data_IF_170012983170
#
_entry.id   IF_170012983170
#
_cell.length_a   1.000
_cell.length_b   1.000
_cell.length_c   1.000
_cell.angle_alpha   90.00
_cell.angle_beta   90.00
_cell.angle_gamma   90.00
#
_symmetry.space_group_name_H-M   'P 1'
#
loop_
_entity.id
_entity.type
_entity.pdbx_description
1 polymer ?
#
# COMPACT_ATOMS: atom_id res chain seq x y z
N UNK A 1 7.09 3.26 -3.81
CA UNK A 1 7.05 1.84 -4.99
C UNK A 1 5.83 2.11 -5.76
N UNK A 2 6.31 1.06 -7.00
CA UNK A 2 6.11 1.23 -8.08
C UNK A 2 5.33 -0.32 -8.65
N UNK A 3 3.72 -0.55 -8.48
CA UNK A 3 3.33 -2.00 -8.99
C UNK A 3 3.26 -1.93 -9.99
N UNK A 4 2.77 -2.90 -10.68
CA UNK A 4 2.55 -2.83 -12.40
C UNK A 4 2.31 -4.11 -12.64
N UNK A 5 0.63 -4.09 -13.47
CA UNK A 5 -0.20 -5.07 -13.96
C UNK A 5 -1.68 -4.69 -12.85
N UNK A 6 -1.81 -6.07 -12.62
CA UNK A 6 -3.03 -6.14 -11.99
C UNK A 6 -2.32 -6.04 -10.38
N UNK A 7 -3.89 -5.75 -9.64
CA UNK A 7 -3.51 -5.65 -8.26
C UNK A 7 -5.13 -6.64 -7.66
N UNK A 8 -4.86 -7.69 -7.54
CA UNK A 8 -6.24 -8.57 -7.34
C UNK A 8 -6.01 -9.29 -5.71
N UNK A 9 -6.59 -10.32 -5.13
CA UNK A 9 -6.10 -11.16 -4.18
C UNK A 9 -5.10 -12.26 -4.42
N UNK A 10 -4.37 -12.34 -5.66
CA UNK A 10 -3.83 -12.64 -5.54
C UNK A 10 -2.57 -12.50 -5.75
N UNK A 11 -2.10 -11.33 -5.73
CA UNK A 11 -0.66 -10.39 -6.07
C UNK A 11 -0.92 -9.42 -5.05
N UNK A 12 -2.05 -8.97 -4.26
CA UNK A 12 -1.84 -7.95 -3.19
C UNK A 12 -0.73 -8.37 -1.91
N UNK A 13 -0.34 -9.16 -2.27
CA UNK A 13 0.50 -9.47 -0.92
C UNK A 13 1.79 -8.46 -0.55
N UNK A 14 2.49 -8.78 -1.70
CA UNK A 14 3.45 -7.72 -1.46
C UNK A 14 3.11 -5.49 -1.68
N UNK A 15 2.22 -5.84 -2.14
CA UNK A 15 1.59 -4.52 -1.99
C UNK A 15 1.34 -4.09 -0.22
N UNK A 16 0.45 -5.06 -0.27
CA UNK A 16 0.18 -4.85 1.64
C UNK A 16 1.66 -4.74 2.59
N UNK A 17 2.42 -5.87 2.54
CA UNK A 17 3.40 -5.59 3.14
C UNK A 17 4.14 -4.38 2.80
N UNK A 18 4.62 -3.88 1.76
CA UNK A 18 5.40 -2.97 1.72
C UNK A 18 4.76 -1.62 2.49
N UNK A 19 3.23 -1.57 2.72
CA UNK A 19 2.40 -0.21 3.38
C UNK A 19 2.38 -0.75 4.58
N UNK A 20 2.40 -1.96 4.94
CA UNK A 20 2.66 -2.00 6.67
C UNK A 20 4.01 -2.06 7.25
N UNK A 21 5.14 -1.88 6.18
CA UNK A 21 6.16 -2.25 6.92
C UNK A 21 6.62 -1.16 8.42
N UNK A 22 6.80 -1.19 8.98
CA UNK A 22 7.23 -0.58 9.90
C UNK A 22 8.43 0.59 9.77
N UNK A 23 8.01 1.83 9.34
CA UNK A 23 8.98 2.48 9.16
C UNK A 23 9.92 3.10 10.19
N UNK A 24 10.61 2.44 10.47
CA UNK A 24 11.95 2.22 12.08
C UNK A 24 12.76 3.48 12.18
N UNK A 25 12.15 4.60 11.10
CA UNK A 25 12.89 6.06 11.10
C UNK A 25 11.55 6.89 10.90
N UNK A 26 11.08 7.59 11.71
CA UNK A 26 10.45 8.92 11.60
C UNK A 26 9.38 8.75 9.82
N UNK A 27 7.85 8.88 9.99
CA UNK A 27 7.52 8.54 8.70
C UNK A 27 8.07 9.40 7.63
N UNK A 28 8.89 9.06 6.80
CA UNK A 28 8.86 10.00 5.85
C UNK A 28 7.68 9.52 4.67
N UNK A 29 6.95 9.91 3.76
CA UNK A 29 5.89 10.21 2.89
C UNK A 29 6.32 9.08 2.47
N UNK A 30 5.18 8.08 2.57
CA UNK A 30 5.15 7.11 1.48
C UNK A 30 4.18 7.84 0.29
N UNK A 31 4.65 7.12 -1.00
CA UNK A 31 4.22 7.81 -2.23
C UNK A 31 4.23 5.97 -3.08
N UNK A 32 3.58 5.85 -3.41
CA UNK A 32 3.21 4.69 -4.14
C UNK A 32 2.28 5.23 -5.75
N UNK A 33 3.21 4.73 -6.87
CA UNK A 33 2.70 5.03 -8.34
C UNK A 33 2.02 4.03 -8.63
N UNK A 34 0.76 4.54 -9.01
CA UNK A 34 -0.11 3.21 -9.82
C UNK A 34 0.01 3.49 -11.38
N UNK A 35 0.49 4.32 -11.66
CA UNK A 35 0.71 4.81 -13.59
C UNK A 35 0.70 3.41 -14.41
N UNK A 36 1.34 2.27 -13.74
CA UNK A 36 1.41 1.12 -14.67
C UNK A 36 0.52 -0.28 -13.91
N UNK A 37 -0.28 0.66 -13.19
CA UNK A 37 -1.50 -0.80 -12.93
C UNK A 37 -2.44 -0.19 -14.03
N UNK A 38 -2.77 -1.85 -14.15
CA UNK A 38 -3.86 -2.21 -15.40
C UNK A 38 -4.64 -2.22 -14.82
N UNK A 39 -5.03 -3.01 -13.25
CA UNK A 39 -6.87 -3.22 -12.86
C UNK A 39 -6.44 -3.60 -11.44
N UNK A 40 -7.33 -2.70 -10.84
CA UNK A 40 -7.47 -3.21 -8.95
C UNK A 40 -8.78 -3.28 -8.62
N UNK A 41 -8.97 -4.61 -7.97
CA UNK A 41 -9.94 -5.13 -7.53
C UNK A 41 -10.50 -4.23 -5.83
N UNK A 42 -11.47 -4.51 -5.04
CA UNK A 42 -11.46 -4.42 -3.45
C UNK A 42 -10.23 -4.44 -3.12
N UNK A 43 -9.83 -5.41 -2.97
CA UNK A 43 -9.29 -5.87 -2.24
C UNK A 43 -7.71 -5.25 -2.09
N UNK A 44 -7.81 -4.17 -3.59
CA UNK A 44 -6.45 -3.82 -3.77
C UNK A 44 -6.89 -2.31 -2.99
N UNK A 45 -7.72 -1.71 -3.31
CA UNK A 45 -8.34 -0.57 -2.68
C UNK A 45 -8.08 -0.74 -1.33
N UNK A 46 -8.77 -1.51 -0.85
CA UNK A 46 -8.80 -1.80 1.08
C UNK A 46 -7.08 -2.51 1.64
N UNK A 47 -6.49 -2.46 0.90
CA UNK A 47 -4.70 -2.07 0.88
C UNK A 47 -4.29 -1.06 0.89
N UNK A 48 -4.94 0.11 0.29
CA UNK A 48 -4.49 1.21 0.50
C UNK A 48 -4.72 1.86 1.40
N UNK A 49 -6.25 1.90 1.79
CA UNK A 49 -7.08 2.10 3.13
C UNK A 49 -6.32 2.14 4.45
N UNK A 50 -6.01 0.44 4.44
CA UNK A 50 -5.16 0.29 5.57
C UNK A 50 -3.95 0.75 5.89
N UNK A 51 -2.75 0.90 4.59
CA UNK A 51 -2.19 1.35 4.68
C UNK A 51 -1.67 3.29 4.72
N UNK A 52 -2.95 3.72 4.62
CA UNK A 52 -2.75 5.72 5.03
C UNK A 52 -3.36 5.56 6.11
N UNK A 53 -4.58 4.05 6.88
CA UNK A 53 -4.76 4.65 7.87
C UNK A 53 -3.31 4.29 9.08
N UNK A 54 -2.72 3.07 8.58
CA UNK A 54 -1.10 2.89 9.48
C UNK A 54 -0.38 4.00 9.13
N UNK A 55 -0.14 4.87 8.28
CA UNK A 55 0.75 5.88 8.23
C UNK A 55 0.05 7.06 8.52
N UNK A 56 -1.01 7.24 8.93
CA UNK A 56 -1.67 8.26 9.74
C UNK A 56 -2.37 7.98 11.39
N UNK A 57 -2.31 6.91 11.58
CA UNK A 57 -2.30 6.25 13.17
C UNK A 57 -1.29 6.69 13.90
N UNK A 58 -1.78 8.39 14.39
CA UNK A 58 -1.23 8.52 15.56
C UNK A 58 -0.33 7.35 16.73
N UNK A 59 1.09 7.10 17.19
CA UNK A 59 1.24 6.35 17.74
C UNK A 59 0.77 6.54 19.21
N UNK A 60 -0.43 5.65 19.53
CA UNK A 60 -1.00 6.32 21.39
C UNK A 60 0.86 5.79 22.07
#
# INVERSE_FOLDING_TARGET
MRPHGEIDHHNIAPLRQALTREHTTVPARTVVDLSEVTFMDSTGLNALIIGHRAAHGTPG
#
